data_IF_715455834942
#
_entry.id   IF_715455834942
#
_cell.length_a   1.000
_cell.length_b   1.000
_cell.length_c   1.000
_cell.angle_alpha   90.00
_cell.angle_beta   90.00
_cell.angle_gamma   90.00
#
_symmetry.space_group_name_H-M   'P 1'
#
loop_
_entity.id
_entity.type
_entity.pdbx_description
1 polymer ?
#
# COMPACT_ATOMS: atom_id res chain seq x y z
N UNK A 1 -3.24 1.99 -0.06
CA UNK A 1 -1.99 1.09 0.23
C UNK A 1 -1.86 1.10 1.47
N UNK A 2 -1.88 0.12 2.22
CA UNK A 2 -1.36 0.86 3.81
C UNK A 2 0.41 -0.91 4.33
N UNK A 3 0.84 0.03 4.11
CA UNK A 3 2.16 -1.10 4.49
C UNK A 3 2.50 -0.54 5.98
N UNK A 4 2.14 -1.77 7.23
CA UNK A 4 2.26 -1.78 8.21
C UNK A 4 3.55 -2.31 8.82
N UNK A 5 3.54 -2.41 10.13
CA UNK A 5 5.11 -3.21 10.73
C UNK A 5 5.22 -4.26 10.17
N UNK A 6 4.58 -5.09 9.83
CA UNK A 6 4.56 -6.51 9.87
C UNK A 6 5.41 -6.24 7.69
N UNK A 7 4.91 -5.49 7.04
CA UNK A 7 5.26 -4.87 5.53
C UNK A 7 4.16 -5.81 4.63
N UNK A 8 3.14 -6.17 4.94
CA UNK A 8 2.07 -6.60 4.01
C UNK A 8 1.47 -5.54 3.65
N UNK A 9 1.03 -4.88 2.82
CA UNK A 9 0.19 -4.36 1.50
C UNK A 9 -1.20 -4.62 1.07
N UNK A 10 -2.46 -4.35 1.94
CA UNK A 10 -3.72 -4.88 1.24
C UNK A 10 -4.34 -3.36 0.20
N UNK A 11 -4.78 -3.22 -0.53
CA UNK A 11 -5.38 -2.19 -1.15
C UNK A 11 -7.02 -2.45 -1.01
N UNK A 12 -7.14 -3.72 -0.59
CA UNK A 12 -8.80 -3.83 0.01
C UNK A 12 -8.89 -3.23 1.66
N UNK A 13 -8.36 -2.66 2.48
CA UNK A 13 -8.73 -2.03 3.62
C UNK A 13 -9.41 -0.74 3.09
N UNK A 14 -8.67 0.10 1.90
CA UNK A 14 -9.17 1.20 1.40
C UNK A 14 -9.70 1.45 -0.23
N UNK A 15 -11.11 0.74 -0.11
CA UNK A 15 -11.78 0.61 -1.46
C UNK A 15 -11.32 2.11 -2.39
N UNK A 16 -11.01 1.84 -3.33
CA UNK A 16 -10.67 3.19 -4.20
C UNK A 16 -12.23 3.59 -4.85
N UNK A 17 -12.43 5.00 -4.85
CA UNK A 17 -13.57 5.65 -5.73
C UNK A 17 -13.50 6.28 -6.79
N UNK A 18 -14.41 6.98 -7.96
CA UNK A 18 -14.12 7.47 -8.93
C UNK A 18 -14.69 8.78 -8.43
N UNK A 19 -13.67 9.74 -8.26
CA UNK A 19 -13.92 10.96 -7.90
C UNK A 19 -14.62 12.43 -9.26
N UNK A 20 -15.46 12.71 -8.80
CA UNK A 20 -15.54 13.85 -9.96
C UNK A 20 -14.39 14.81 -10.49
N UNK A 21 -14.44 15.72 -10.93
CA UNK A 21 -13.70 16.99 -11.30
C UNK A 21 -13.65 17.93 -10.64
N UNK A 22 -13.05 18.62 -9.52
CA UNK A 22 -12.96 19.69 -8.17
C UNK A 22 -13.99 19.00 -7.68
N UNK A 23 -14.12 17.56 -6.79
CA UNK A 23 -14.63 16.90 -5.68
C UNK A 23 -13.36 16.25 -4.54
N UNK A 24 -13.97 16.11 -3.65
CA UNK A 24 -12.94 15.56 -2.68
C UNK A 24 -13.30 14.41 -2.72
N UNK A 25 -12.67 13.16 -2.00
CA UNK A 25 -13.24 11.51 -1.95
C UNK A 25 -12.40 11.46 -0.44
N UNK A 26 -13.26 10.87 0.04
CA UNK A 26 -12.96 10.39 1.10
C UNK A 26 -12.76 8.82 1.04
N UNK A 27 -11.67 8.41 2.28
CA UNK A 27 -11.50 6.82 2.61
C UNK A 27 -12.69 6.32 3.44
N UNK A 28 -13.05 4.99 3.34
CA UNK A 28 -14.15 4.52 4.45
C UNK A 28 -15.29 5.46 4.33
N UNK A 29 -15.54 5.77 2.62
CA UNK A 29 -16.54 6.89 2.80
C UNK A 29 -16.98 8.21 3.87
N UNK A 30 -15.68 8.38 4.26
CA UNK A 30 -15.23 9.36 5.44
C UNK A 30 -15.68 8.72 6.70
N UNK A 31 -15.42 7.70 6.97
CA UNK A 31 -15.66 7.01 8.68
C UNK A 31 -14.18 7.08 9.16
N UNK A 32 -13.59 6.76 10.24
CA UNK A 32 -12.33 6.98 10.51
C UNK A 32 -11.93 5.57 10.79
N UNK A 33 -10.73 6.32 10.27
CA UNK A 33 -9.55 4.83 10.37
C UNK A 33 -9.27 4.89 11.45
N UNK A 34 -9.26 3.41 12.07
CA UNK A 34 -8.81 3.13 13.49
C UNK A 34 -7.11 2.28 13.14
N UNK A 35 -6.42 2.76 13.56
CA UNK A 35 -5.11 2.22 14.05
C UNK A 35 -5.01 1.03 14.83
N UNK A 36 -4.58 0.30 14.78
CA UNK A 36 -4.25 -1.12 16.04
C UNK A 36 -3.11 -1.54 15.99
N UNK A 37 -2.88 -2.10 16.98
CA UNK A 37 -1.57 -2.59 17.52
C UNK A 37 -1.50 -4.33 16.35
N UNK A 38 -0.32 -4.64 15.85
CA UNK A 38 -0.54 -6.20 15.60
C UNK A 38 -0.86 -7.16 16.73
N UNK A 39 -1.93 -8.10 16.76
CA UNK A 39 -2.24 -9.25 17.88
C UNK A 39 -1.16 -9.63 18.78
N UNK A 40 0.24 -9.91 18.09
CA UNK A 40 1.10 -10.25 18.76
C UNK A 40 1.89 -9.23 19.79
N UNK A 41 1.48 -7.79 19.63
CA UNK A 41 2.20 -6.87 20.57
C UNK A 41 1.16 -6.45 21.69
N UNK A 42 1.74 -6.87 22.67
CA UNK A 42 1.07 -5.75 23.92
C UNK A 42 0.51 -4.83 24.00
N UNK A 43 -0.59 -4.66 24.71
CA UNK A 43 -0.96 -3.21 24.58
C UNK A 43 -0.56 -2.74 25.84
N UNK A 44 0.28 -2.02 26.18
CA UNK A 44 0.96 -1.05 27.34
C UNK A 44 1.48 0.06 26.89
N UNK A 45 1.90 0.71 27.90
CA UNK A 45 1.73 2.53 27.62
C UNK A 45 3.30 2.76 26.69
N UNK A 46 3.28 3.45 26.40
CA UNK A 46 4.50 3.36 25.44
C UNK A 46 4.42 2.67 23.87
N UNK A 47 3.41 1.69 23.90
CA UNK A 47 3.74 0.88 22.64
C UNK A 47 3.54 1.32 21.43
N UNK A 48 4.30 1.14 20.71
CA UNK A 48 4.30 2.08 19.37
C UNK A 48 3.70 0.90 18.25
N UNK A 49 3.43 1.79 17.05
CA UNK A 49 2.85 1.30 15.65
C UNK A 49 2.91 1.86 14.73
N UNK A 50 4.10 1.58 13.47
CA UNK A 50 4.26 2.39 12.41
C UNK A 50 3.60 1.57 10.85
N UNK A 51 2.96 2.92 9.90
CA UNK A 51 2.04 2.31 9.21
C UNK A 51 2.27 3.22 8.29
N UNK A 52 2.72 2.86 6.87
CA UNK A 52 2.58 3.93 6.07
C UNK A 52 1.34 3.39 4.92
N UNK A 53 0.78 4.82 4.92
CA UNK A 53 -0.49 4.78 3.45
C UNK A 53 -0.19 5.05 2.44
N UNK A 54 -0.17 4.63 0.85
CA UNK A 54 -0.05 5.12 0.01
C UNK A 54 -1.20 5.57 -0.64
N UNK A 55 -1.39 6.50 -0.98
CA UNK A 55 -2.96 7.15 -2.29
C UNK A 55 -1.85 6.97 -3.61
N UNK A 56 -3.11 6.36 -3.73
CA UNK A 56 -2.70 5.93 -5.65
C UNK A 56 -3.66 7.33 -6.19
N UNK A 57 -3.22 7.20 -7.06
CA UNK A 57 -4.69 8.23 -7.95
C UNK A 57 -4.18 8.28 -9.41
N UNK A 58 -5.35 7.69 -10.17
CA UNK A 58 -5.29 7.59 -11.49
C UNK A 58 -6.20 8.21 -12.70
N UNK A 59 -6.15 8.71 -13.52
CA UNK A 59 -6.94 9.39 -14.46
C UNK A 59 -8.35 7.74 -14.53
N UNK A 60 -7.79 6.81 -14.86
CA UNK A 60 -8.42 5.69 -15.42
C UNK A 60 -8.43 4.84 -14.37
N UNK A 61 -9.63 3.71 -13.99
CA UNK A 61 -9.36 2.65 -13.65
C UNK A 61 -8.02 1.93 -13.33
N UNK A 62 -7.56 1.56 -12.00
CA UNK A 62 -5.97 0.99 -11.37
C UNK A 62 -6.64 -0.65 -11.23
N UNK A 63 -6.58 -1.54 -12.10
CA UNK A 63 -5.50 -2.74 -10.81
C UNK A 63 -4.86 -2.85 -9.96
N UNK A 64 -5.21 -3.12 -9.02
CA UNK A 64 -4.54 -3.40 -7.45
C UNK A 64 -4.36 -4.51 -7.67
N UNK A 65 -4.82 -5.59 -7.93
CA UNK A 65 -4.30 -7.02 -7.91
C UNK A 65 -3.13 -6.82 -7.54
N UNK A 66 -2.02 -6.35 -8.63
CA UNK A 66 -0.54 -6.69 -8.29
C UNK A 66 0.03 -5.80 -6.98
N UNK A 67 -0.59 -4.84 -5.97
CA UNK A 67 -0.42 -4.25 -4.99
C UNK A 67 -0.56 -5.23 -3.82
N UNK A 68 -1.02 -6.59 -4.16
CA UNK A 68 -1.50 -7.26 -2.41
C UNK A 68 -0.18 -7.89 -2.41
N UNK A 69 0.74 -7.67 -1.34
CA UNK A 69 1.55 -8.02 -0.32
C UNK A 69 1.08 -8.72 0.67
N UNK A 70 1.10 -10.52 1.01
CA UNK A 70 1.24 -10.77 2.37
C UNK A 70 1.93 -9.79 3.37
N UNK A 71 1.94 -10.18 4.78
CA UNK A 71 2.22 -9.83 5.61
C UNK A 71 4.27 -10.81 5.77
N UNK A 72 5.03 -9.96 5.49
CA UNK A 72 6.24 -10.39 5.50
C UNK A 72 6.22 -11.88 6.55
N UNK A 73 6.95 -12.80 6.54
CA UNK A 73 6.99 -13.90 7.39
C UNK A 73 8.52 -14.67 7.41
N UNK A 74 9.42 -14.43 8.08
CA UNK A 74 10.71 -14.79 8.03
C UNK A 74 10.87 -16.45 8.08
N UNK A 75 9.90 -17.21 9.04
CA UNK A 75 9.88 -18.26 9.14
C UNK A 75 8.52 -19.39 7.72
N UNK A 76 8.15 -18.16 6.65
CA UNK A 76 7.25 -18.44 5.58
C UNK A 76 8.39 -19.47 4.61
N UNK A 77 8.38 -21.32 4.48
CA UNK A 77 9.00 -22.07 3.47
C UNK A 77 8.73 -21.18 2.48
N UNK A 78 9.78 -20.73 1.60
CA UNK A 78 9.56 -20.47 0.46
C UNK A 78 8.96 -21.54 -0.64
N UNK A 79 7.43 -21.40 -0.96
CA UNK A 79 6.98 -21.30 -2.14
C UNK A 79 7.82 -21.00 -3.32
N UNK A 80 8.05 -21.83 -3.98
CA UNK A 80 9.01 -21.24 -5.42
C UNK A 80 8.57 -19.35 -6.38
N UNK A 81 7.31 -19.38 -5.64
CA UNK A 81 6.40 -18.28 -6.02
C UNK A 81 6.39 -16.99 -5.49
N UNK A 82 6.72 -17.07 -4.19
CA UNK A 82 6.32 -16.10 -3.21
C UNK A 82 7.97 -15.55 -2.36
N UNK A 83 8.90 -15.51 -3.18
CA UNK A 83 10.24 -14.48 -2.78
C UNK A 83 10.05 -14.31 -4.62
N UNK A 84 10.48 -12.73 -4.41
CA UNK A 84 10.59 -11.73 -5.83
C UNK A 84 12.12 -12.37 -6.32
N UNK A 85 11.82 -13.87 -7.26
CA UNK A 85 12.85 -14.48 -7.93
C UNK A 85 13.21 -13.31 -8.79
N UNK A 86 14.66 -13.12 -8.43
CA UNK A 86 15.95 -11.91 -9.50
C UNK A 86 16.15 -13.55 -10.49
N UNK A 87 14.82 -13.84 -11.31
CA UNK A 87 15.43 -14.75 -12.21
C UNK A 87 16.52 -13.51 -12.83
N UNK A 88 17.87 -13.69 -13.48
CA UNK A 88 18.53 -13.17 -14.28
C UNK A 88 18.09 -12.63 -15.17
N UNK A 89 17.81 -10.86 -14.94
CA UNK A 89 17.09 -10.05 -15.96
C UNK A 89 17.18 -10.19 -17.31
N UNK A 90 16.13 -11.11 -17.91
CA UNK A 90 16.14 -11.00 -19.43
C UNK A 90 15.16 -9.45 -20.02
N UNK A 91 16.41 -8.59 -19.75
CA UNK A 91 16.88 -7.23 -20.33
C UNK A 91 16.44 -6.23 -18.65
N UNK A 92 17.67 -5.63 -18.93
CA UNK A 92 17.66 -4.10 -17.32
C UNK A 92 16.37 -3.38 -17.79
N UNK A 93 15.39 -3.12 -17.11
CA UNK A 93 14.20 -2.40 -17.01
C UNK A 93 14.69 -0.80 -17.25
N UNK A 94 15.46 -0.09 -17.94
CA UNK A 94 15.35 1.47 -18.00
C UNK A 94 14.41 2.21 -18.05
N UNK A 95 14.60 2.87 -16.72
CA UNK A 95 13.68 4.23 -16.71
C UNK A 95 13.37 5.24 -17.93
N UNK A 96 12.36 5.17 -18.70
CA UNK A 96 12.08 6.55 -19.40
C UNK A 96 12.03 7.47 -18.99
N UNK A 97 11.53 8.65 -19.92
CA UNK A 97 10.13 10.10 -19.57
C UNK A 97 9.08 9.31 -19.92
N UNK A 98 7.93 9.86 -19.38
CA UNK A 98 6.64 9.49 -19.43
C UNK A 98 6.31 10.13 -20.40
N UNK A 99 5.87 9.26 -21.76
CA UNK A 99 5.10 9.57 -22.88
C UNK A 99 4.33 11.25 -23.08
N UNK A 100 4.37 12.05 -23.85
CA UNK A 100 3.30 12.90 -23.55
C UNK A 100 1.87 12.13 -24.59
N UNK A 101 0.94 12.28 -24.23
CA UNK A 101 -0.30 11.88 -24.41
C UNK A 101 -0.93 10.35 -23.87
N UNK A 102 -0.08 9.51 -22.65
CA UNK A 102 -0.48 8.71 -21.95
C UNK A 102 -1.70 8.83 -21.50
N UNK A 103 -2.71 7.44 -21.82
CA UNK A 103 -4.04 7.76 -21.23
C UNK A 103 -4.13 7.16 -19.67
N UNK A 104 -2.81 7.25 -18.88
CA UNK A 104 -2.52 6.74 -17.91
C UNK A 104 -1.72 7.48 -17.19
N UNK A 105 -2.06 8.71 -16.50
CA UNK A 105 -1.63 9.57 -15.88
C UNK A 105 -1.57 9.35 -14.50
N UNK A 106 -0.62 8.94 -13.78
CA UNK A 106 -1.24 8.45 -12.39
C UNK A 106 -0.20 9.44 -11.53
N UNK A 107 -0.47 9.49 -9.85
CA UNK A 107 0.09 10.37 -8.89
C UNK A 107 0.47 9.86 -7.58
N UNK A 108 1.62 9.64 -6.86
CA UNK A 108 1.09 8.85 -5.69
C UNK A 108 1.45 9.83 -4.32
N UNK A 109 1.27 9.64 -3.47
CA UNK A 109 1.62 10.15 -2.14
C UNK A 109 1.90 9.33 -1.09
N UNK A 110 2.50 9.70 -0.13
CA UNK A 110 2.61 8.46 1.21
C UNK A 110 2.79 9.42 2.04
N UNK A 111 1.40 8.58 2.86
CA UNK A 111 1.27 9.56 4.60
C UNK A 111 2.39 8.75 5.49
N UNK A 112 2.41 8.65 6.51
CA UNK A 112 3.57 8.18 7.45
C UNK A 112 2.98 8.16 8.71
N UNK A 113 2.01 7.30 9.51
CA UNK A 113 1.43 7.28 10.91
C UNK A 113 2.28 6.76 12.47
N UNK A 114 1.97 6.99 12.53
CA UNK A 114 2.65 6.71 14.37
C UNK A 114 1.33 6.77 15.11
N UNK A 115 1.50 5.36 15.79
CA UNK A 115 -0.17 5.42 16.91
C UNK A 115 0.51 5.15 18.02
N UNK A 116 0.90 5.61 18.98
CA UNK A 116 1.12 5.53 20.39
C UNK A 116 0.08 4.94 21.96
N UNK A 117 0.38 4.01 22.05
CA UNK A 117 -0.65 3.89 23.54
C UNK A 117 0.11 4.78 24.64
N UNK A 118 -0.76 5.55 25.63
CA UNK A 118 -0.92 6.52 26.28
C UNK A 118 -0.15 5.85 27.67
#
# INVERSE_FOLDING_TARGET
LDLTDSYASDPVLFPGHFIGPGRTGHALDGAPVRPALPGSRAVRSGAEVRDWLKLIVAEGELNTVPFRMRAWNQWAGGTDEDVLRFGAPSGGRDLGPAGQGAADRWATQTITLRTVVP
#
